data_IF_236409724012
#
_entry.id   IF_236409724012
#
_cell.length_a   1.000
_cell.length_b   1.000
_cell.length_c   1.000
_cell.angle_alpha   90.00
_cell.angle_beta   90.00
_cell.angle_gamma   90.00
#
_symmetry.space_group_name_H-M   'P 1'
#
loop_
_entity.id
_entity.type
_entity.pdbx_description
1 polymer ?
#
# COMPACT_ATOMS: atom_id res chain seq x y z
N UNK A 1 -10.17 -4.34 -1.80
CA UNK A 1 -10.18 -3.32 -0.40
C UNK A 1 -9.29 -3.70 0.85
N UNK A 2 -9.49 -5.15 0.99
CA UNK A 2 -8.59 -5.91 2.28
C UNK A 2 -7.67 -5.25 3.14
N UNK A 3 -6.70 -4.70 2.31
CA UNK A 3 -5.14 -4.38 2.40
C UNK A 3 -5.89 -2.92 3.79
N UNK A 4 -6.56 -1.87 3.45
CA UNK A 4 -6.87 -1.20 3.86
C UNK A 4 -8.00 -1.28 5.14
N UNK A 5 -8.81 -2.20 4.93
CA UNK A 5 -9.42 -2.80 6.51
C UNK A 5 -7.90 -3.43 7.48
N UNK A 6 -7.58 -4.01 7.06
CA UNK A 6 -6.23 -4.88 7.52
C UNK A 6 -5.21 -3.99 8.67
N UNK A 7 -4.86 -2.82 7.84
CA UNK A 7 -4.43 -1.74 8.28
C UNK A 7 -5.12 -0.81 9.43
N UNK A 8 -6.63 -0.24 8.89
CA UNK A 8 -7.33 0.02 10.38
C UNK A 8 -7.30 -0.82 11.45
N UNK A 9 -7.52 -2.15 11.10
CA UNK A 9 -7.57 -2.86 12.09
C UNK A 9 -6.42 -3.01 13.24
N UNK A 10 -5.27 -3.38 12.23
CA UNK A 10 -3.69 -3.04 12.77
C UNK A 10 -3.87 -1.88 14.08
N UNK A 11 -3.65 -0.95 13.35
CA UNK A 11 -3.79 0.48 14.08
C UNK A 11 -4.69 0.95 15.24
N UNK A 12 -5.52 0.55 15.05
CA UNK A 12 -6.74 0.23 15.97
C UNK A 12 -7.21 1.86 15.77
N UNK A 13 -8.79 2.06 17.01
CA UNK A 13 -9.24 2.94 16.41
C UNK A 13 -8.83 4.16 17.43
N UNK A 14 -8.38 4.21 18.32
CA UNK A 14 -7.50 5.15 19.56
C UNK A 14 -6.49 5.41 19.04
N UNK A 15 -5.57 5.06 17.44
CA UNK A 15 -4.99 5.50 16.67
C UNK A 15 -5.65 6.85 15.87
N UNK A 16 -4.65 8.31 16.58
CA UNK A 16 -5.10 9.78 15.91
C UNK A 16 -5.21 9.77 14.61
N UNK A 17 -4.75 8.73 13.97
CA UNK A 17 -4.64 8.55 12.59
C UNK A 17 -5.94 8.05 12.32
N UNK A 18 -6.51 7.38 12.87
CA UNK A 18 -7.56 6.05 12.32
C UNK A 18 -9.04 6.99 11.46
N UNK A 19 -9.12 8.19 12.08
CA UNK A 19 -10.05 8.65 11.48
C UNK A 19 -9.90 9.11 10.24
N UNK A 20 -8.92 9.87 10.25
CA UNK A 20 -8.05 10.80 8.84
C UNK A 20 -8.08 9.77 7.72
N UNK A 21 -7.44 8.65 7.94
CA UNK A 21 -7.10 7.65 7.12
C UNK A 21 -8.31 7.44 6.26
N UNK A 22 -9.88 7.07 7.11
CA UNK A 22 -11.14 6.94 6.66
C UNK A 22 -11.23 8.23 6.02
N UNK A 23 -11.40 9.26 6.92
CA UNK A 23 -11.53 10.65 5.37
C UNK A 23 -10.70 10.38 4.01
N UNK A 24 -9.32 10.50 3.99
CA UNK A 24 -8.52 10.46 2.74
C UNK A 24 -8.98 9.33 2.38
N UNK A 25 -9.00 8.59 2.54
CA UNK A 25 -9.82 7.07 1.59
C UNK A 25 -11.24 7.27 1.44
N UNK A 26 -11.91 8.16 1.63
CA UNK A 26 -13.37 8.67 1.25
C UNK A 26 -13.13 9.99 0.53
N UNK A 27 -12.16 10.51 0.18
CA UNK A 27 -11.57 11.86 -0.73
C UNK A 27 -11.61 11.76 -1.80
N UNK A 28 -11.31 10.07 -2.48
CA UNK A 28 -11.38 9.64 -3.24
C UNK A 28 -12.48 9.36 -4.40
N UNK A 29 -12.88 9.75 -5.85
CA UNK A 29 -13.67 9.57 -6.34
C UNK A 29 -14.01 9.06 -7.81
N UNK A 30 -14.25 9.47 -8.72
CA UNK A 30 -14.45 9.14 -10.31
C UNK A 30 -13.11 10.03 -11.13
N UNK A 31 -13.52 11.22 -10.42
CA UNK A 31 -12.64 12.43 -10.98
C UNK A 31 -11.36 12.92 -10.34
N UNK A 32 -10.76 12.07 -8.96
CA UNK A 32 -9.71 12.26 -8.37
C UNK A 32 -9.88 10.57 -7.62
N UNK A 33 -9.63 9.63 -8.88
CA UNK A 33 -9.77 8.36 -8.48
C UNK A 33 -7.90 8.11 -7.89
N UNK A 34 -8.13 7.52 -6.87
CA UNK A 34 -7.08 6.60 -5.74
C UNK A 34 -5.40 6.53 -7.38
N UNK A 35 -4.45 7.24 -7.49
CA UNK A 35 -3.24 6.49 -8.24
C UNK A 35 -1.98 5.56 -7.31
N UNK A 36 -2.38 4.02 -7.32
CA UNK A 36 -1.09 3.70 -7.01
C UNK A 36 0.21 3.58 -7.65
N UNK A 37 1.37 3.04 -6.90
CA UNK A 37 2.54 3.00 -7.45
C UNK A 37 2.24 2.57 -8.47
N UNK A 38 1.83 1.18 -8.44
CA UNK A 38 1.46 0.19 -9.58
C UNK A 38 1.35 0.97 -10.88
N UNK A 39 0.53 2.25 -10.93
CA UNK A 39 0.38 2.92 -12.24
C UNK A 39 1.38 3.40 -12.81
N UNK A 40 2.46 3.60 -12.27
CA UNK A 40 3.54 4.70 -12.81
C UNK A 40 4.08 3.92 -14.03
N UNK A 41 3.63 3.80 -15.09
CA UNK A 41 4.04 3.31 -16.24
C UNK A 41 5.68 3.48 -16.76
N UNK A 42 6.00 4.90 -15.71
CA UNK A 42 7.78 4.69 -16.56
C UNK A 42 8.59 4.34 -15.41
N UNK A 43 7.97 3.89 -14.45
CA UNK A 43 9.17 3.03 -13.41
C UNK A 43 9.20 1.54 -14.19
N UNK A 44 9.89 1.05 -13.96
CA UNK A 44 10.34 -0.27 -14.31
C UNK A 44 9.72 -1.37 -13.83
N UNK A 45 9.34 -2.05 -14.28
CA UNK A 45 8.09 -3.19 -14.10
C UNK A 45 9.17 -3.75 -12.62
N UNK A 46 9.96 -4.55 -12.97
CA UNK A 46 10.63 -5.40 -11.68
C UNK A 46 10.43 -4.26 -10.54
N UNK A 47 11.25 -3.37 -10.41
CA UNK A 47 10.98 -2.62 -9.15
C UNK A 47 9.72 -2.09 -8.78
N UNK A 48 8.72 -1.68 -9.72
CA UNK A 48 7.15 -1.59 -9.60
C UNK A 48 6.74 -2.58 -8.39
N UNK A 49 6.94 -4.51 -9.03
CA UNK A 49 6.36 -5.18 -8.39
C UNK A 49 7.05 -5.47 -7.31
N UNK A 50 8.32 -5.02 -6.70
CA UNK A 50 9.20 -4.78 -5.36
C UNK A 50 8.53 -3.98 -4.47
N UNK A 51 8.26 -2.50 -5.16
CA UNK A 51 7.83 -1.66 -4.43
C UNK A 51 6.32 -1.54 -3.54
N UNK A 52 5.89 -2.29 -4.81
CA UNK A 52 4.36 -2.33 -4.18
C UNK A 52 3.99 -3.43 -3.08
N UNK A 53 4.94 -4.36 -3.55
CA UNK A 53 4.82 -5.70 -1.94
C UNK A 53 5.57 -5.06 -0.72
N UNK A 54 6.75 -4.18 -1.07
CA UNK A 54 7.08 -3.95 0.24
C UNK A 54 6.11 -2.79 0.46
N UNK A 55 5.30 -2.22 0.09
CA UNK A 55 4.31 -0.83 0.56
C UNK A 55 2.96 -1.75 0.88
N UNK A 56 2.63 -2.85 0.84
CA UNK A 56 1.59 -3.43 0.99
C UNK A 56 0.75 -3.01 2.32
N UNK A 57 0.04 -2.89 2.04
CA UNK A 57 -0.50 -2.17 3.58
C UNK A 57 -1.73 -3.21 4.79
N UNK A 58 -1.31 -4.33 3.35
CA UNK A 58 -1.93 -5.70 4.69
C UNK A 58 -0.31 -6.44 5.01
N UNK A 59 -0.11 -5.87 6.67
CA UNK A 59 1.50 -5.97 6.91
C UNK A 59 1.57 -7.69 7.07
N UNK A 60 0.60 -8.34 6.61
CA UNK A 60 0.84 -9.62 6.68
C UNK A 60 0.65 -10.35 5.54
N UNK A 61 1.02 -9.88 4.17
CA UNK A 61 1.65 -9.67 2.92
C UNK A 61 2.35 -9.00 2.31
N UNK A 62 2.86 -8.36 3.06
CA UNK A 62 4.07 -7.40 2.96
C UNK A 62 4.89 -8.28 2.84
N UNK A 63 6.27 -8.08 2.03
CA UNK A 63 7.46 -8.96 1.78
C UNK A 63 8.81 -8.36 2.99
N UNK A 64 8.88 -9.36 3.79
CA UNK A 64 10.13 -8.90 4.49
C UNK A 64 11.26 -8.85 3.78
N UNK A 65 12.92 -8.11 4.55
CA UNK A 65 13.92 -7.51 3.89
C UNK A 65 14.33 -8.71 3.21
N UNK A 66 14.19 -9.53 3.66
CA UNK A 66 15.30 -11.40 3.06
C UNK A 66 14.50 -11.16 1.83
N UNK A 67 13.14 -11.70 2.14
CA UNK A 67 12.60 -11.81 0.62
C UNK A 67 12.66 -10.57 -0.09
N UNK A 68 12.53 -9.39 0.03
CA UNK A 68 13.03 -8.25 -1.13
C UNK A 68 14.58 -8.46 -1.32
N UNK A 69 15.33 -8.59 -0.70
CA UNK A 69 16.77 -8.80 -1.38
C UNK A 69 16.96 -10.47 -2.51
N UNK A 70 15.78 -11.34 -2.46
CA UNK A 70 15.70 -11.94 -3.61
C UNK A 70 15.01 -11.84 -4.34
N UNK A 71 14.85 -10.78 -4.66
CA UNK A 71 13.62 -10.19 -5.56
C UNK A 71 14.63 -9.59 -6.83
N UNK A 72 14.27 -10.20 -8.35
CA UNK A 72 14.80 -10.28 -9.35
C UNK A 72 15.26 -8.71 -10.00
N UNK A 73 14.93 -7.44 -9.21
CA UNK A 73 15.07 -6.25 -9.16
C UNK A 73 16.71 -6.20 -8.58
N UNK A 74 16.83 -6.27 -7.19
CA UNK A 74 18.42 -6.88 -7.03
C UNK A 74 19.10 -7.45 -8.16
#
# INVERSE_FOLDING_TARGET
>A
EDGFKNLLQHIGKENPFFERLIALAGDFDAERPRKSFTMWRYADVEFRDLTTKLMNLDLARRIITRGALEHPWF
#
